data_IF_888864938729
#
_entry.id   IF_888864938729
#
_cell.length_a   1.000
_cell.length_b   1.000
_cell.length_c   1.000
_cell.angle_alpha   90.00
_cell.angle_beta   90.00
_cell.angle_gamma   90.00
#
_symmetry.space_group_name_H-M   'P 1'
#
loop_
_entity.id
_entity.type
_entity.pdbx_description
1 polymer ?
#
# COMPACT_ATOMS: atom_id res chain seq x y z
N UNK A 1 48.88 34.53 80.32
CA UNK A 1 49.15 35.25 79.01
C UNK A 1 48.56 34.31 78.56
N UNK A 2 47.28 33.92 77.95
CA UNK A 2 46.54 32.80 77.27
C UNK A 2 46.28 33.01 75.92
N UNK A 3 46.90 32.63 74.83
CA UNK A 3 46.83 32.58 73.63
C UNK A 3 45.34 31.74 73.29
N UNK A 4 44.34 32.49 72.86
CA UNK A 4 42.93 32.24 71.84
C UNK A 4 43.10 31.25 70.71
N UNK A 5 43.43 30.23 70.34
CA UNK A 5 43.37 29.61 69.22
C UNK A 5 41.43 29.63 68.69
N UNK A 6 41.88 30.35 67.16
CA UNK A 6 40.73 31.00 66.33
C UNK A 6 40.43 28.88 65.43
N UNK A 7 39.26 29.05 65.86
CA UNK A 7 39.42 27.73 64.64
C UNK A 7 38.45 28.28 63.42
N UNK A 8 39.18 28.11 62.49
CA UNK A 8 38.74 27.83 61.08
C UNK A 8 37.59 27.26 60.48
N UNK A 9 36.05 26.99 60.17
CA UNK A 9 35.19 26.19 59.64
C UNK A 9 35.46 26.76 58.56
N UNK A 10 35.84 25.60 57.51
CA UNK A 10 35.33 25.45 55.98
C UNK A 10 34.18 24.99 55.75
N UNK A 11 33.30 26.24 55.25
CA UNK A 11 32.21 26.07 54.46
C UNK A 11 32.20 25.31 53.04
N UNK A 12 32.05 23.42 53.14
CA UNK A 12 31.62 23.24 51.93
C UNK A 12 30.36 23.34 51.13
N UNK A 13 30.68 23.77 50.27
CA UNK A 13 29.49 24.12 49.26
C UNK A 13 29.50 23.50 48.10
N UNK A 14 28.27 22.21 48.23
CA UNK A 14 27.97 21.22 47.22
C UNK A 14 27.02 21.44 46.45
N UNK A 15 27.51 22.10 45.46
CA UNK A 15 26.81 22.38 43.87
C UNK A 15 26.42 20.94 43.67
N UNK A 16 24.90 20.66 43.79
CA UNK A 16 24.44 19.40 43.49
C UNK A 16 24.26 20.26 41.84
N UNK A 17 24.67 19.77 40.52
CA UNK A 17 24.28 19.86 39.09
C UNK A 17 22.97 18.57 39.31
N UNK A 18 21.94 18.98 39.28
CA UNK A 18 20.72 18.23 38.59
C UNK A 18 20.79 18.36 36.84
N UNK A 19 21.17 17.16 36.30
CA UNK A 19 21.42 16.59 34.72
C UNK A 19 19.52 16.72 34.61
N UNK A 20 19.12 17.36 33.91
CA UNK A 20 18.16 17.50 33.29
C UNK A 20 18.34 16.54 32.08
N UNK A 21 18.05 15.40 31.85
CA UNK A 21 17.87 14.10 31.36
C UNK A 21 16.53 14.42 30.34
N UNK A 22 16.58 15.48 29.15
CA UNK A 22 15.85 15.50 27.93
C UNK A 22 15.67 13.65 27.69
N UNK A 23 14.64 13.10 27.98
CA UNK A 23 14.50 11.77 27.09
C UNK A 23 13.87 12.87 26.23
N UNK A 24 14.55 12.35 24.85
CA UNK A 24 14.00 12.34 23.68
C UNK A 24 13.00 10.92 23.65
N UNK A 25 11.80 11.01 23.72
CA UNK A 25 10.46 10.10 23.39
C UNK A 25 10.93 10.16 21.87
N UNK A 26 11.46 8.83 21.47
CA UNK A 26 11.19 8.49 19.92
C UNK A 26 9.66 8.04 19.60
N UNK A 27 9.38 8.73 18.90
CA UNK A 27 7.78 8.73 18.53
C UNK A 27 8.32 7.36 17.80
N UNK A 28 7.74 6.20 17.43
CA UNK A 28 7.77 5.11 17.70
C UNK A 28 6.97 5.70 16.17
N UNK A 29 7.53 5.40 14.95
CA UNK A 29 6.93 6.08 13.76
C UNK A 29 6.31 5.09 13.32
N UNK A 30 4.66 5.38 12.69
CA UNK A 30 3.84 4.51 12.50
C UNK A 30 4.88 3.44 11.11
N UNK A 31 4.90 2.08 11.49
CA UNK A 31 4.84 1.29 10.64
C UNK A 31 4.17 0.80 9.44
N UNK A 32 2.57 0.38 9.92
CA UNK A 32 1.94 -0.11 9.25
C UNK A 32 0.42 0.46 9.40
N UNK A 33 -0.73 0.40 8.80
CA UNK A 33 -2.46 0.98 9.01
C UNK A 33 -2.11 2.28 8.54
N UNK A 34 -3.22 2.87 8.31
CA UNK A 34 -3.62 4.16 8.28
C UNK A 34 -2.48 5.40 8.90
N UNK A 35 -1.65 6.19 7.90
CA UNK A 35 -0.95 7.20 8.74
C UNK A 35 0.78 6.67 8.35
N UNK A 36 1.09 5.17 8.00
CA UNK A 36 2.38 4.54 7.97
C UNK A 36 3.23 5.59 6.98
N UNK A 37 4.48 5.81 7.68
CA UNK A 37 5.48 6.17 6.66
C UNK A 37 6.17 5.55 5.77
N UNK A 38 6.50 6.31 4.68
CA UNK A 38 7.38 5.86 4.09
C UNK A 38 9.19 5.29 4.77
N UNK A 39 9.10 3.89 4.60
CA UNK A 39 10.11 3.10 5.52
C UNK A 39 11.50 3.80 4.61
N UNK A 40 12.84 3.57 4.89
CA UNK A 40 14.37 4.26 4.93
C UNK A 40 14.00 3.12 3.77
N UNK A 41 14.56 3.52 1.90
CA UNK A 41 14.82 2.78 0.79
C UNK A 41 13.73 2.83 0.23
N UNK A 42 12.23 3.29 0.75
CA UNK A 42 11.06 3.27 0.30
C UNK A 42 10.75 4.88 -0.83
N UNK A 43 9.62 3.96 -1.75
CA UNK A 43 9.49 5.01 -3.27
C UNK A 43 8.29 5.47 -2.78
N UNK A 44 8.07 7.01 -2.81
CA UNK A 44 6.76 7.46 -2.88
C UNK A 44 6.05 7.43 -4.08
N UNK A 45 4.77 6.79 -4.22
CA UNK A 45 4.22 6.29 -5.20
C UNK A 45 3.47 7.66 -5.21
N UNK A 46 2.86 7.87 -4.56
CA UNK A 46 1.45 9.07 -4.22
C UNK A 46 1.63 9.76 -3.23
N UNK A 47 1.55 11.14 -3.28
CA UNK A 47 1.11 11.53 -2.02
C UNK A 47 -0.04 13.07 -1.81
N UNK A 48 -0.84 12.11 -2.77
CA UNK A 48 -2.00 13.93 -3.43
C UNK A 48 -1.27 14.56 -4.29
N UNK A 49 -0.62 14.45 -4.83
CA UNK A 49 -0.44 15.78 -5.89
C UNK A 49 -0.15 14.91 -7.52
N UNK A 50 -0.77 16.45 -7.95
CA UNK A 50 -0.99 15.84 -9.46
C UNK A 50 0.69 15.67 -10.15
N UNK A 51 1.54 16.28 -9.70
CA UNK A 51 3.25 15.93 -10.33
C UNK A 51 3.28 14.16 -9.93
N UNK A 52 3.20 13.81 -8.54
CA UNK A 52 3.36 12.06 -8.34
C UNK A 52 2.17 11.49 -9.02
N UNK A 53 1.06 11.31 -9.66
CA UNK A 53 0.53 11.40 -10.10
C UNK A 53 0.68 10.97 -11.52
N UNK A 54 0.98 12.27 -12.23
CA UNK A 54 1.32 12.12 -13.60
C UNK A 54 2.65 11.67 -13.85
N UNK A 55 3.49 11.67 -12.79
CA UNK A 55 5.30 11.11 -12.75
C UNK A 55 4.92 9.37 -12.61
N UNK A 56 4.17 9.01 -11.81
CA UNK A 56 4.84 7.71 -11.61
C UNK A 56 3.69 6.92 -12.04
N UNK A 57 2.36 7.29 -12.40
CA UNK A 57 0.71 6.16 -13.18
C UNK A 57 0.73 6.45 -14.40
N UNK A 58 -0.01 5.57 -15.23
CA UNK A 58 -0.53 5.77 -16.56
C UNK A 58 -1.98 5.24 -16.72
N UNK A 59 -2.83 5.14 -17.71
CA UNK A 59 -3.87 4.37 -17.69
C UNK A 59 -2.96 2.97 -18.27
N UNK A 60 -4.05 1.61 -17.60
CA UNK A 60 -3.55 0.51 -18.03
C UNK A 60 -4.02 0.13 -19.26
N UNK A 61 -2.64 -0.46 -20.37
CA UNK A 61 -2.75 -0.04 -21.88
C UNK A 61 -4.34 -1.49 -21.78
N UNK A 62 -4.59 -2.44 -21.33
CA UNK A 62 -5.41 -3.44 -21.87
C UNK A 62 -5.43 -3.86 -23.07
N UNK A 63 -6.66 -4.72 -23.88
CA UNK A 63 -6.24 -4.51 -24.84
C UNK A 63 -7.02 -3.55 -25.81
N UNK A 64 -6.66 -2.97 -25.87
CA UNK A 64 -5.55 -2.04 -26.79
C UNK A 64 -6.53 -0.61 -26.82
N UNK A 65 -5.60 0.32 -25.78
CA UNK A 65 -6.00 1.91 -25.61
C UNK A 65 -5.46 3.02 -24.75
N UNK A 66 -5.34 2.94 -23.25
CA UNK A 66 -5.29 4.27 -22.75
C UNK A 66 -4.34 4.72 -22.17
N UNK A 67 -3.17 4.05 -22.40
CA UNK A 67 -1.52 4.20 -21.94
C UNK A 67 -0.96 5.35 -21.63
N UNK A 68 -1.33 5.86 -23.12
CA UNK A 68 -0.57 7.49 -23.52
C UNK A 68 -1.42 8.38 -23.68
N UNK A 69 -2.45 8.00 -23.02
CA UNK A 69 -3.27 9.49 -22.34
C UNK A 69 -3.25 10.09 -21.57
N UNK A 70 -3.89 11.17 -21.04
CA UNK A 70 -3.09 12.11 -20.00
C UNK A 70 -4.07 11.56 -18.81
N UNK A 71 -3.69 11.13 -17.53
CA UNK A 71 -4.50 10.75 -16.30
C UNK A 71 -5.34 11.61 -15.91
N UNK A 72 -6.89 11.15 -15.80
CA UNK A 72 -8.03 12.66 -15.68
C UNK A 72 -8.19 12.29 -14.54
N UNK A 73 -8.27 10.90 -13.68
CA UNK A 73 -8.21 10.75 -12.43
C UNK A 73 -8.43 12.01 -11.59
N UNK A 74 -9.18 12.24 -10.46
CA UNK A 74 -9.56 13.52 -9.63
C UNK A 74 -8.36 13.73 -8.86
N UNK A 75 -7.78 14.77 -8.48
CA UNK A 75 -7.36 15.28 -7.20
C UNK A 75 -8.10 15.86 -6.42
N UNK A 76 -8.94 15.42 -5.81
CA UNK A 76 -10.09 15.66 -4.55
C UNK A 76 -9.22 16.33 -3.22
N UNK A 77 -10.60 17.37 -1.93
CA UNK A 77 -9.80 17.22 -0.73
C UNK A 77 -10.36 16.12 -0.43
N UNK A 78 -9.23 15.99 0.59
CA UNK A 78 -9.48 14.67 1.97
C UNK A 78 -10.49 15.24 2.80
N UNK A 79 -11.59 14.31 2.37
CA UNK A 79 -12.54 14.85 3.56
C UNK A 79 -12.52 14.61 4.69
N UNK A 80 -11.67 13.69 5.39
CA UNK A 80 -11.35 13.47 6.78
C UNK A 80 -10.46 14.05 7.60
N UNK A 81 -9.27 13.73 6.57
CA UNK A 81 -7.83 14.99 6.90
C UNK A 81 -7.64 16.26 6.07
N UNK A 82 -6.45 16.53 6.60
CA UNK A 82 -5.80 17.50 5.58
C UNK A 82 -5.15 17.16 4.62
N UNK A 83 -5.32 18.04 3.24
CA UNK A 83 -4.70 17.01 1.82
C UNK A 83 -5.57 16.67 1.24
N UNK A 84 -4.81 15.65 -0.13
CA UNK A 84 -5.69 15.50 -1.30
C UNK A 84 -5.50 14.35 -1.43
N UNK A 85 -6.02 13.63 -1.91
CA UNK A 85 -6.57 12.32 -2.29
C UNK A 85 -6.91 12.30 -3.99
N UNK A 86 -6.51 10.74 -4.57
CA UNK A 86 -7.15 11.21 -6.24
C UNK A 86 -8.23 9.97 -5.86
N UNK A 87 -9.30 10.23 -6.73
CA UNK A 87 -10.37 9.50 -6.96
C UNK A 87 -10.57 8.79 -8.20
N UNK A 88 -10.71 7.58 -8.13
CA UNK A 88 -10.97 6.31 -8.76
C UNK A 88 -12.05 6.29 -10.35
N UNK A 89 -13.15 6.87 -9.52
CA UNK A 89 -14.14 7.68 -10.76
C UNK A 89 -14.29 8.40 -11.31
N UNK A 90 -13.92 7.42 -12.78
CA UNK A 90 -13.29 8.26 -14.58
C UNK A 90 -13.41 7.22 -15.24
N UNK A 91 -14.61 6.39 -15.48
CA UNK A 91 -14.94 5.28 -16.62
C UNK A 91 -14.26 6.04 -17.78
N UNK A 92 -15.30 7.14 -17.66
CA UNK A 92 -16.08 8.11 -19.05
C UNK A 92 -14.87 8.51 -19.86
N UNK A 93 -13.91 8.64 -19.14
CA UNK A 93 -12.33 9.12 -19.91
C UNK A 93 -11.53 8.13 -20.56
N UNK A 94 -11.55 7.21 -20.85
CA UNK A 94 -11.11 5.79 -21.08
C UNK A 94 -11.84 4.91 -22.35
N UNK A 95 -13.02 5.96 -22.57
CA UNK A 95 -13.98 4.99 -23.54
C UNK A 95 -15.38 3.96 -22.85
N UNK A 96 -14.88 4.16 -21.50
CA UNK A 96 -16.09 3.51 -20.80
C UNK A 96 -16.07 2.13 -21.01
N UNK A 97 -15.05 1.71 -21.08
CA UNK A 97 -14.51 -0.16 -21.56
C UNK A 97 -14.29 -0.79 -20.29
N UNK A 98 -14.52 -1.48 -19.45
CA UNK A 98 -14.10 -2.12 -18.59
C UNK A 98 -12.11 -2.58 -18.41
N UNK A 99 -12.26 -2.31 -17.39
CA UNK A 99 -10.73 -2.09 -17.16
C UNK A 99 -9.89 -0.74 -17.83
N UNK A 100 -10.37 0.00 -18.58
CA UNK A 100 -10.25 1.47 -19.13
C UNK A 100 -9.57 2.41 -18.66
N UNK A 101 -10.30 2.79 -17.24
CA UNK A 101 -9.74 3.96 -16.38
C UNK A 101 -9.13 3.50 -15.62
N UNK A 102 -8.42 1.75 -15.57
CA UNK A 102 -7.37 1.66 -14.38
C UNK A 102 -6.10 2.17 -14.58
N UNK A 103 -5.79 2.66 -13.00
CA UNK A 103 -4.18 2.85 -13.60
C UNK A 103 -2.84 1.86 -13.02
N UNK A 104 -2.01 2.24 -13.19
CA UNK A 104 -1.10 1.54 -13.22
C UNK A 104 0.48 2.02 -13.40
N UNK A 105 1.17 1.63 -12.47
CA UNK A 105 2.63 2.13 -12.40
C UNK A 105 3.42 2.11 -13.27
N UNK A 106 3.91 3.38 -13.67
CA UNK A 106 4.99 3.05 -15.40
C UNK A 106 6.00 2.47 -14.75
N UNK A 107 6.55 2.19 -13.39
CA UNK A 107 7.87 0.95 -13.36
C UNK A 107 7.02 -0.11 -12.32
N UNK A 108 7.82 -0.62 -12.49
CA UNK A 108 7.44 -2.09 -12.97
C UNK A 108 8.46 -3.47 -11.64
N UNK A 109 7.88 -3.98 -10.32
CA UNK A 109 7.94 -4.33 -9.49
C UNK A 109 7.79 -5.99 -9.46
N UNK A 110 9.02 -6.62 -8.89
CA UNK A 110 9.15 -7.97 -8.81
C UNK A 110 8.47 -8.53 -7.23
N UNK A 111 9.36 -8.05 -6.06
CA UNK A 111 9.26 -8.72 -5.19
C UNK A 111 9.30 -6.98 -4.23
N UNK A 112 8.43 -6.92 -3.16
CA UNK A 112 7.92 -5.57 -2.58
C UNK A 112 7.54 -5.93 -1.53
N UNK A 113 7.19 -4.31 -0.90
CA UNK A 113 6.56 -3.78 0.54
C UNK A 113 5.87 -3.08 -0.05
N UNK A 114 4.45 -2.69 -0.42
CA UNK A 114 3.60 -1.41 -0.35
C UNK A 114 2.55 -1.46 0.51
N UNK A 115 2.65 0.06 0.28
CA UNK A 115 1.72 0.68 1.69
C UNK A 115 0.38 1.07 0.64
N UNK A 116 -0.62 1.38 1.01
CA UNK A 116 -2.04 2.25 0.25
C UNK A 116 -3.21 2.17 1.30
N UNK A 117 -3.29 3.51 1.39
CA UNK A 117 -4.36 4.04 1.67
C UNK A 117 -5.76 4.29 0.91
N UNK A 118 -6.66 3.73 1.33
CA UNK A 118 -8.11 3.84 0.68
C UNK A 118 -9.42 4.15 1.36
N UNK A 119 -10.32 5.07 1.05
CA UNK A 119 -11.71 5.17 1.21
C UNK A 119 -13.01 5.25 0.32
N UNK A 120 -13.69 4.60 0.68
CA UNK A 120 -15.17 4.18 0.02
C UNK A 120 -15.77 5.04 0.59
N UNK A 121 -16.75 5.79 -0.29
CA UNK A 121 -17.25 6.92 -0.46
C UNK A 121 -18.74 6.21 0.13
N UNK A 122 -19.13 5.40 -0.58
CA UNK A 122 -20.33 4.83 -0.88
C UNK A 122 -20.60 3.16 -0.76
N UNK A 123 -21.98 3.07 -0.38
CA UNK A 123 -22.16 1.24 -0.24
C UNK A 123 -22.60 0.48 -1.36
N UNK A 124 -21.60 -0.60 -1.11
CA UNK A 124 -20.94 -1.02 -2.39
C UNK A 124 -20.02 -0.25 -3.36
N UNK A 125 -19.34 0.17 -2.56
CA UNK A 125 -18.18 0.44 -3.24
C UNK A 125 -17.44 -0.19 -3.77
N UNK A 126 -16.48 -0.58 -4.99
CA UNK A 126 -16.01 -1.38 -5.79
C UNK A 126 -14.08 -0.79 -5.98
N UNK A 127 -13.52 -1.31 -5.79
CA UNK A 127 -12.28 -0.97 -6.80
C UNK A 127 -11.21 -2.17 -6.18
N UNK A 128 -9.64 -2.37 -6.83
CA UNK A 128 -9.03 -3.46 -6.72
C UNK A 128 -7.65 -2.91 -6.62
N UNK A 129 -6.97 -3.71 -5.75
CA UNK A 129 -5.42 -2.94 -5.80
C UNK A 129 -4.38 -4.33 -6.44
N UNK A 130 -4.29 -4.54 -7.63
CA UNK A 130 -3.15 -5.11 -8.36
C UNK A 130 -2.14 -5.76 -7.91
N UNK A 131 -1.48 -6.58 -7.39
CA UNK A 131 -0.38 -6.62 -7.30
C UNK A 131 0.27 -7.47 -8.75
N UNK A 132 1.80 -6.52 -9.15
CA UNK A 132 2.35 -7.29 -10.51
C UNK A 132 0.99 -7.03 -11.67
N UNK A 133 0.28 -6.27 -11.48
CA UNK A 133 -1.04 -6.15 -12.73
C UNK A 133 -1.65 -7.38 -12.80
N UNK A 134 -1.31 -8.57 -12.23
CA UNK A 134 -2.17 -9.94 -12.20
C UNK A 134 -2.89 -10.38 -10.73
N UNK A 135 -2.39 -9.70 -9.71
CA UNK A 135 -3.28 -10.06 -8.47
C UNK A 135 -3.99 -9.55 -7.49
N UNK A 136 -4.90 -9.27 -7.74
CA UNK A 136 -6.15 -8.46 -7.03
C UNK A 136 -6.57 -8.77 -5.54
N UNK A 137 -6.11 -7.40 -5.16
CA UNK A 137 -6.22 -7.68 -3.32
C UNK A 137 -7.54 -6.95 -3.42
N UNK A 138 -9.04 -7.42 -3.34
CA UNK A 138 -10.31 -6.96 -3.28
C UNK A 138 -10.03 -5.38 -2.40
N UNK A 139 -11.28 -4.50 -3.16
CA UNK A 139 -11.49 -2.94 -2.36
C UNK A 139 -12.69 -3.18 -2.54
N UNK A 140 -13.71 -3.68 -1.52
CA UNK A 140 -15.42 -3.97 -1.52
C UNK A 140 -16.21 -4.01 -0.02
N UNK A 141 -16.74 -2.51 -0.30
CA UNK A 141 -18.16 -2.30 0.58
C UNK A 141 -19.41 -3.51 0.91
N UNK A 142 -18.86 -4.60 0.64
CA UNK A 142 -19.40 -6.20 1.12
C UNK A 142 -19.46 -7.52 1.63
N UNK A 143 -18.93 -7.92 1.23
CA UNK A 143 -19.18 -9.29 2.39
C UNK A 143 -17.63 -9.91 2.80
N UNK A 144 -17.45 -10.96 3.39
CA UNK A 144 -16.30 -11.39 3.38
C UNK A 144 -16.10 -12.78 3.23
N UNK A 145 -16.55 -13.53 1.53
CA UNK A 145 -16.31 -13.98 0.63
C UNK A 145 -14.97 -14.08 0.11
N UNK A 146 -14.98 -14.84 -0.47
CA UNK A 146 -13.13 -14.78 -1.95
C UNK A 146 -13.17 -13.47 -2.57
N UNK A 147 -14.44 -12.82 -2.90
CA UNK A 147 -14.72 -11.95 -3.42
C UNK A 147 -14.81 -10.57 -2.55
N UNK A 148 -14.85 -10.77 -1.68
CA UNK A 148 -15.15 -9.69 -0.01
C UNK A 148 -14.29 -8.35 0.19
N UNK A 149 -14.29 -7.64 0.80
CA UNK A 149 -13.01 -6.78 1.35
C UNK A 149 -11.85 -7.62 1.68
N UNK A 150 -10.76 -6.90 1.05
CA UNK A 150 -9.11 -7.60 1.32
C UNK A 150 -8.97 -9.06 1.26
N UNK A 151 -9.96 -9.67 0.38
CA UNK A 151 -9.83 -10.90 -0.68
C UNK A 151 -8.80 -10.89 -0.95
N UNK A 152 -7.56 -11.88 -1.43
CA UNK A 152 -7.06 -12.51 -2.57
C UNK A 152 -8.11 -13.46 -3.51
N UNK A 153 -8.36 -12.24 -4.62
CA UNK A 153 -9.82 -12.85 -5.65
C UNK A 153 -9.61 -14.49 -5.85
N UNK A 154 -10.89 -15.42 -5.48
CA UNK A 154 -11.00 -16.23 -5.65
C UNK A 154 -10.09 -17.43 -5.34
N UNK A 155 -9.02 -17.09 -4.22
CA UNK A 155 -7.91 -17.49 -3.30
C UNK A 155 -8.32 -17.79 -2.04
N UNK A 156 -8.55 -16.51 -1.28
CA UNK A 156 -8.75 -16.58 0.03
C UNK A 156 -9.59 -15.72 0.89
N UNK A 157 -10.53 -15.60 1.62
CA UNK A 157 -11.23 -14.72 2.25
C UNK A 157 -9.95 -13.66 3.08
N UNK A 158 -10.89 -12.34 3.50
CA UNK A 158 -10.19 -12.04 4.50
C UNK A 158 -11.09 -12.12 5.91
N UNK A 159 -10.89 -11.71 6.65
CA UNK A 159 -11.71 -11.23 7.85
C UNK A 159 -12.17 -9.42 7.92
N UNK A 160 -13.78 -9.38 7.30
CA UNK A 160 -14.13 -8.71 6.96
C UNK A 160 -14.14 -7.40 8.47
N UNK A 161 -14.13 -7.69 9.19
CA UNK A 161 -14.56 -7.09 10.31
C UNK A 161 -13.00 -6.14 10.49
N UNK A 162 -12.13 -6.07 10.02
CA UNK A 162 -10.98 -5.42 9.91
C UNK A 162 -11.72 -4.08 9.36
N UNK A 163 -12.46 -4.15 8.73
CA UNK A 163 -12.63 -2.87 7.85
C UNK A 163 -13.53 -1.63 8.58
N UNK A 164 -12.74 0.07 8.60
CA UNK A 164 -13.07 0.56 9.71
C UNK A 164 -14.41 1.05 8.68
N UNK A 165 -14.96 1.09 8.25
CA UNK A 165 -16.06 1.36 7.10
C UNK A 165 -16.23 2.48 5.79
N UNK A 166 -17.44 2.56 5.33
CA UNK A 166 -17.41 4.11 4.57
C UNK A 166 -17.17 5.31 5.26
N UNK A 167 -16.70 6.25 4.50
CA UNK A 167 -16.41 7.04 4.56
C UNK A 167 -14.54 7.33 5.53
N UNK A 168 -14.28 6.40 5.66
CA UNK A 168 -13.07 6.06 7.07
C UNK A 168 -11.74 5.46 6.32
N UNK A 169 -10.75 6.06 6.17
CA UNK A 169 -9.42 5.75 6.05
C UNK A 169 -9.20 4.14 6.34
N UNK A 170 -8.79 3.35 5.41
CA UNK A 170 -8.41 2.21 5.22
C UNK A 170 -6.67 1.90 4.90
N UNK A 171 -6.09 0.92 5.50
CA UNK A 171 -4.93 0.84 4.71
C UNK A 171 -4.63 -0.82 4.01
N UNK A 172 -3.65 -0.82 3.64
CA UNK A 172 -3.15 -2.17 3.19
C UNK A 172 -1.74 -2.23 3.03
N UNK A 173 -1.37 -2.88 4.06
CA UNK A 173 0.37 -3.09 3.84
C UNK A 173 1.00 -4.31 3.59
N UNK A 174 1.38 -4.55 2.60
CA UNK A 174 1.38 -5.92 1.87
C UNK A 174 2.79 -5.97 1.56
N UNK A 175 3.06 -7.41 2.06
CA UNK A 175 4.86 -8.33 1.05
C UNK A 175 4.11 -9.08 0.57
N UNK A 176 4.87 -9.03 -0.30
CA UNK A 176 4.48 -9.73 -1.86
C UNK A 176 5.95 -10.21 -2.44
N UNK A 177 5.50 -11.50 -2.76
CA UNK A 177 6.80 -12.37 -3.60
C UNK A 177 6.42 -13.04 -4.93
N UNK A 178 6.95 -12.29 -6.01
CA UNK A 178 6.64 -12.88 -6.92
C UNK A 178 7.03 -14.50 -7.21
N UNK A 179 6.33 -15.19 -8.13
CA UNK A 179 6.60 -16.39 -8.42
C UNK A 179 7.85 -16.82 -9.09
N UNK A 180 8.39 -17.79 -8.81
CA UNK A 180 9.70 -18.31 -8.86
C UNK A 180 10.17 -19.64 -10.17
N UNK A 181 10.53 -19.49 -10.72
CA UNK A 181 10.35 -20.25 -12.60
C UNK A 181 12.07 -20.64 -12.17
N UNK A 182 11.92 -21.93 -12.74
CA UNK A 182 13.94 -22.73 -12.80
C UNK A 182 13.04 -23.66 -14.24
N UNK A 183 13.91 -23.41 -15.23
CA UNK A 183 14.14 -24.24 -16.24
C UNK A 183 13.08 -23.82 -17.67
N UNK A 184 11.88 -23.17 -16.64
CA UNK A 184 10.84 -22.49 -17.42
C UNK A 184 9.77 -23.25 -16.56
N UNK A 185 9.75 -23.80 -15.50
CA UNK A 185 9.01 -24.67 -14.84
C UNK A 185 8.58 -24.20 -13.53
N UNK A 186 7.46 -23.98 -12.88
CA UNK A 186 7.09 -22.93 -12.01
C UNK A 186 7.46 -24.04 -10.45
N UNK A 187 8.50 -23.26 -9.99
CA UNK A 187 8.90 -23.99 -8.23
C UNK A 187 8.20 -23.31 -7.63
N UNK A 188 8.15 -22.30 -7.70
CA UNK A 188 7.42 -21.36 -5.83
C UNK A 188 6.25 -20.51 -6.52
N UNK A 189 4.76 -20.29 -5.93
CA UNK A 189 4.34 -19.77 -6.33
C UNK A 189 4.14 -18.20 -5.93
N UNK A 190 3.60 -17.51 -6.25
CA UNK A 190 3.53 -15.93 -6.14
C UNK A 190 3.10 -16.51 -4.80
N UNK A 191 3.12 -15.44 -3.49
CA UNK A 191 2.74 -15.11 -2.20
C UNK A 191 2.61 -13.91 -1.55
N UNK A 192 1.69 -13.69 -0.68
CA UNK A 192 1.19 -12.45 -0.31
C UNK A 192 0.99 -12.49 1.73
N UNK A 193 1.59 -11.56 2.41
CA UNK A 193 1.70 -11.51 3.69
C UNK A 193 0.73 -10.12 3.54
N UNK A 194 -0.23 -9.71 4.22
CA UNK A 194 -0.76 -9.08 4.18
C UNK A 194 -1.18 -8.64 5.77
N UNK A 195 -1.23 -6.96 5.71
CA UNK A 195 -2.10 -6.84 7.33
C UNK A 195 -3.07 -5.43 6.53
N UNK A 196 -4.18 -5.75 7.39
CA UNK A 196 -5.54 -4.75 6.84
C UNK A 196 -6.20 -4.11 8.04
N UNK A 197 -5.93 -2.46 8.00
CA UNK A 197 -5.56 -1.37 9.40
C UNK A 197 -4.82 -1.89 10.69
N UNK A 198 -3.57 -2.63 10.41
CA UNK A 198 -3.03 -2.92 11.52
C UNK A 198 -3.05 -4.62 11.65
N UNK A 199 -3.89 -5.17 11.31
CA UNK A 199 -4.15 -6.32 11.25
C UNK A 199 -3.76 -7.58 10.26
N UNK A 200 -2.81 -8.49 10.72
CA UNK A 200 -2.78 -9.52 10.22
C UNK A 200 -3.45 -10.32 9.57
N UNK A 201 -3.91 -10.28 8.31
CA UNK A 201 -5.42 -10.88 7.22
C UNK A 201 -4.43 -11.91 6.40
N UNK A 202 -3.50 -11.95 6.08
CA UNK A 202 -2.77 -12.91 5.43
C UNK A 202 -1.45 -13.35 5.91
N UNK A 203 -1.20 -14.49 5.75
CA UNK A 203 0.33 -15.04 6.13
C UNK A 203 0.92 -15.63 4.76
N UNK A 204 1.48 -15.70 4.16
CA UNK A 204 2.53 -16.27 3.20
C UNK A 204 1.56 -17.06 2.56
N UNK A 205 0.31 -16.59 2.33
CA UNK A 205 -0.74 -16.94 1.13
C UNK A 205 -0.15 -17.13 -0.02
N UNK A 206 -0.29 -18.19 -0.79
CA UNK A 206 0.14 -18.64 -2.11
C UNK A 206 -0.95 -18.17 -2.95
N UNK A 207 -0.78 -18.17 -3.81
CA UNK A 207 -1.44 -17.17 -5.30
C UNK A 207 -1.45 -18.57 -6.33
N UNK A 208 -2.66 -18.87 -6.99
CA UNK A 208 -2.60 -19.95 -7.76
C UNK A 208 -2.94 -19.70 -9.42
N UNK A 209 -3.90 -18.46 -9.27
CA UNK A 209 -4.21 -18.06 -10.80
C UNK A 209 -3.95 -16.53 -10.87
N UNK A 210 -3.63 -16.23 -11.81
CA UNK A 210 -4.07 -14.83 -12.27
C UNK A 210 -5.47 -14.46 -12.51
N UNK A 211 -6.07 -13.33 -11.76
CA UNK A 211 -7.89 -13.22 -11.73
C UNK A 211 -7.84 -11.67 -12.00
N UNK A 212 -9.27 -11.30 -12.30
CA UNK A 212 -9.05 -10.10 -12.58
C UNK A 212 -9.28 -9.62 -14.46
N UNK A 213 -7.95 -9.38 -14.39
CA UNK A 213 -7.32 -9.45 -15.98
C UNK A 213 -7.68 -10.56 -16.93
N UNK A 214 -7.57 -11.76 -16.67
CA UNK A 214 -8.02 -13.07 -16.83
C UNK A 214 -9.57 -13.07 -17.31
N UNK A 215 -10.45 -13.27 -16.34
CA UNK A 215 -11.67 -13.32 -16.63
C UNK A 215 -12.40 -12.20 -17.12
N UNK A 216 -11.90 -10.98 -17.14
CA UNK A 216 -12.62 -10.01 -18.52
C UNK A 216 -11.73 -9.92 -19.72
N UNK A 217 -11.31 -10.97 -19.86
CA UNK A 217 -10.74 -11.64 -21.36
C UNK A 217 -9.51 -10.36 -21.21
N UNK A 218 -9.00 -9.68 -20.59
CA UNK A 218 -7.56 -8.76 -20.47
C UNK A 218 -6.15 -9.59 -20.04
N UNK A 219 -5.83 -9.89 -20.61
CA UNK A 219 -4.45 -10.34 -19.83
C UNK A 219 -3.46 -9.68 -19.12
N UNK A 220 -2.78 -10.11 -18.29
CA UNK A 220 -1.88 -9.85 -16.74
C UNK A 220 -1.36 -8.27 -17.36
N UNK A 221 -1.57 -7.77 -18.16
CA UNK A 221 -1.22 -6.40 -18.73
C UNK A 221 0.11 -5.49 -19.60
N UNK A 222 0.48 -4.87 -19.57
CA UNK A 222 1.40 -4.12 -20.28
C UNK A 222 2.74 -5.29 -20.47
N UNK A 223 2.60 -6.52 -19.86
CA UNK A 223 3.97 -6.77 -20.17
C UNK A 223 4.04 -8.16 -21.37
N UNK A 224 2.46 -8.25 -21.93
CA UNK A 224 2.49 -9.04 -23.07
C UNK A 224 2.03 -10.27 -22.65
N UNK A 225 1.86 -11.09 -21.41
CA UNK A 225 1.61 -11.92 -21.25
C UNK A 225 0.32 -12.63 -20.07
N UNK A 226 -0.15 -13.45 -20.61
CA UNK A 226 -0.86 -14.51 -19.45
C UNK A 226 -0.56 -15.42 -18.31
N UNK A 227 -1.46 -15.53 -17.46
CA UNK A 227 -1.06 -15.90 -16.22
C UNK A 227 0.25 -15.54 -15.80
N UNK A 228 1.07 -17.36 -14.60
CA UNK A 228 1.49 -16.45 -13.65
C UNK A 228 3.26 -16.49 -14.39
N UNK A 229 4.10 -15.45 -13.57
CA UNK A 229 5.49 -14.81 -14.24
C UNK A 229 5.94 -14.53 -13.12
N UNK A 230 7.44 -14.77 -13.06
CA UNK A 230 8.15 -14.40 -12.50
C UNK A 230 9.07 -12.98 -12.79
N UNK A 231 8.03 -12.22 -13.93
CA UNK A 231 8.56 -10.74 -14.43
C UNK A 231 7.93 -9.78 -13.62
N UNK A 232 8.43 -8.45 -13.23
CA UNK A 232 8.35 -7.39 -12.25
C UNK A 232 7.24 -6.75 -13.42
N UNK A 233 5.69 -6.47 -12.46
CA UNK A 233 4.53 -6.13 -13.11
C UNK A 233 4.13 -4.10 -12.02
N UNK A 234 3.18 -4.16 -12.91
CA UNK A 234 3.42 -2.86 -12.25
C UNK A 234 2.26 -2.90 -10.93
N UNK A 235 1.93 -1.77 -10.65
CA UNK A 235 0.87 -1.88 -9.30
C UNK A 235 0.00 -1.22 -9.65
N UNK A 236 -1.31 -2.19 -10.13
CA UNK A 236 -2.52 -1.36 -10.46
C UNK A 236 -3.82 -1.12 -9.82
N UNK A 237 -4.14 -0.11 -9.95
CA UNK A 237 -5.56 0.49 -8.99
C UNK A 237 -7.16 0.14 -10.05
N UNK A 238 -7.63 -0.25 -9.86
CA UNK A 238 -9.23 -0.79 -10.59
C UNK A 238 -10.10 0.87 -10.09
N UNK A 239 -10.75 0.91 -11.48
CA UNK A 239 -11.94 1.94 -11.74
C UNK A 239 -13.07 1.07 -12.13
N UNK A 240 -14.21 1.04 -11.50
CA UNK A 240 -15.22 0.32 -11.68
C UNK A 240 -16.45 1.11 -11.63
N UNK A 241 -16.16 2.71 -11.57
CA UNK A 241 -17.46 3.20 -11.62
C UNK A 241 -17.56 3.76 -10.17
N UNK A 242 -17.17 3.45 -9.22
CA UNK A 242 -17.28 3.93 -7.69
C UNK A 242 -16.70 4.89 -7.47
N UNK A 243 -16.81 5.62 -6.03
CA UNK A 243 -16.65 6.50 -5.48
C UNK A 243 -15.43 5.84 -4.75
N UNK A 244 -14.25 5.54 -5.01
CA UNK A 244 -13.19 5.54 -4.43
C UNK A 244 -11.78 6.13 -4.09
N UNK A 245 -11.19 6.68 -2.86
CA UNK A 245 -10.32 7.55 -2.83
C UNK A 245 -9.06 6.45 -2.79
N UNK A 246 -7.77 7.32 -2.80
CA UNK A 246 -6.81 6.89 -2.68
C UNK A 246 -5.74 7.63 -1.84
N UNK A 247 -4.81 7.59 -1.31
CA UNK A 247 -3.56 8.44 -0.49
C UNK A 247 -2.61 7.77 -0.05
N UNK A 248 -1.40 8.41 0.26
CA UNK A 248 -0.36 7.36 0.65
C UNK A 248 0.41 6.54 0.28
N UNK A 249 0.40 6.39 -0.99
CA UNK A 249 0.73 4.93 -1.53
C UNK A 249 2.23 5.39 -1.65
N UNK A 250 2.80 3.87 -1.11
CA UNK A 250 4.62 4.24 -0.98
C UNK A 250 4.93 2.51 -1.60
N UNK A 251 6.06 2.05 -2.03
CA UNK A 251 6.58 0.80 -2.50
C UNK A 251 8.10 0.63 -1.70
N UNK A 252 8.52 -0.40 -1.49
CA UNK A 252 9.55 -0.51 -1.06
C UNK A 252 10.11 -1.85 -1.84
N UNK A 253 11.21 -1.52 -2.77
CA UNK A 253 11.38 -2.63 -3.44
C UNK A 253 12.44 -4.08 -2.45
N UNK A 254 11.58 -5.07 -2.59
CA UNK A 254 12.84 -6.05 -1.71
C UNK A 254 13.28 -7.76 -2.89
N UNK A 255 14.12 -8.34 -2.02
CA UNK A 255 14.53 -9.54 -2.63
C UNK A 255 14.23 -10.19 -1.51
N UNK A 256 12.87 -11.24 -2.18
CA UNK A 256 12.52 -12.36 -0.66
C UNK A 256 12.33 -13.79 -0.88
N UNK A 257 12.94 -14.60 -0.32
CA UNK A 257 13.05 -15.62 -0.30
C UNK A 257 11.69 -16.29 0.56
N UNK A 258 10.44 -15.36 0.69
CA UNK A 258 9.25 -15.86 1.07
C UNK A 258 8.83 -14.53 1.75
N UNK A 259 7.13 -14.55 1.88
CA UNK A 259 6.31 -13.33 1.63
C UNK A 259 6.02 -13.28 3.61
N UNK A 260 6.37 -14.12 4.37
CA UNK A 260 5.82 -14.02 5.68
C UNK A 260 7.00 -13.15 6.84
N UNK A 261 7.65 -11.93 6.38
CA UNK A 261 8.33 -11.16 7.04
C UNK A 261 7.26 -10.14 8.18
N UNK A 262 7.59 -10.32 9.41
CA UNK A 262 6.97 -8.73 9.89
C UNK A 262 7.78 -7.34 9.47
N UNK A 263 6.53 -6.60 9.33
CA UNK A 263 7.32 -5.27 9.21
C UNK A 263 7.52 -4.10 10.58
#
# INVERSE_FOLDING_TARGET
MKMSRIKMRHLLVFLSYASLGLTLSSCDEQKIGVGAKVPEGGELLFDGSRELLDKNWTYWEGPGFAAELPVKWEIVKDPVDEGTAVNSNDPASAGGRYGAADLVTKEKFRDFRLHIEFLIKEKGGNSGVYLQNRYEIQVLDGDSTTHGMAAVINETPSPYHAYNGIGKWNAYDIMFKAARFEEGELVDKANVTMYFNGKKVHTNQPISQVWGGENSGIDGGNDGGKGITELPGGIKLQAEGHNVLYRNIWIKKMELGKADTDF
#
